data_IF_693474011903
#
_entry.id   IF_693474011903
#
_cell.length_a   1.000
_cell.length_b   1.000
_cell.length_c   1.000
_cell.angle_alpha   90.00
_cell.angle_beta   90.00
_cell.angle_gamma   90.00
#
_symmetry.space_group_name_H-M   'P 1'
#
loop_
_entity.id
_entity.type
_entity.pdbx_description
1 polymer ?
#
# COMPACT_ATOMS: atom_id res chain seq x y z
N UNK A 1 54.69 -21.43 -14.48
CA UNK A 1 54.05 -20.81 -14.80
C UNK A 1 52.63 -21.38 -15.06
N UNK A 2 51.54 -20.81 -14.28
CA UNK A 2 50.17 -20.47 -14.64
C UNK A 2 49.21 -20.45 -13.38
N UNK A 3 49.07 -19.38 -12.55
CA UNK A 3 48.08 -18.66 -12.33
C UNK A 3 46.91 -18.11 -12.70
N UNK A 4 45.91 -19.34 -13.45
CA UNK A 4 44.97 -18.94 -14.33
C UNK A 4 43.37 -19.60 -14.37
N UNK A 5 43.08 -20.81 -13.65
CA UNK A 5 42.45 -21.46 -13.81
C UNK A 5 41.03 -20.52 -12.91
N UNK A 6 40.67 -19.81 -13.88
CA UNK A 6 39.84 -18.24 -12.78
C UNK A 6 38.59 -19.05 -12.50
N UNK A 7 38.52 -19.07 -11.05
CA UNK A 7 37.11 -19.45 -10.37
C UNK A 7 35.82 -18.51 -10.82
N UNK A 8 35.55 -19.04 -12.32
CA UNK A 8 34.31 -18.50 -12.70
C UNK A 8 32.70 -18.46 -11.88
N UNK A 9 33.21 -18.33 -10.75
CA UNK A 9 31.74 -18.27 -10.12
C UNK A 9 30.65 -17.84 -10.44
N UNK A 10 29.75 -18.74 -11.10
CA UNK A 10 28.49 -18.32 -11.71
C UNK A 10 27.34 -16.87 -10.41
N UNK A 11 27.41 -15.80 -10.74
CA UNK A 11 26.90 -15.11 -10.18
C UNK A 11 25.44 -15.17 -10.81
N UNK A 12 24.84 -16.49 -10.72
CA UNK A 12 23.78 -16.89 -10.59
C UNK A 12 22.58 -16.06 -10.07
N UNK A 13 22.32 -14.65 -10.59
CA UNK A 13 21.75 -13.99 -10.20
C UNK A 13 19.92 -14.77 -10.25
N UNK A 14 20.01 -15.33 -9.21
CA UNK A 14 18.36 -15.42 -8.69
C UNK A 14 17.72 -14.14 -8.62
N UNK A 15 16.79 -14.37 -9.57
CA UNK A 15 15.50 -13.17 -9.95
C UNK A 15 14.96 -13.60 -8.13
N UNK A 16 15.10 -13.18 -7.67
CA UNK A 16 14.27 -13.38 -5.79
C UNK A 16 12.91 -12.83 -6.12
N UNK A 17 12.18 -13.30 -6.38
CA UNK A 17 10.64 -12.29 -6.65
C UNK A 17 10.74 -12.13 -5.42
N UNK A 18 10.82 -10.36 -5.22
CA UNK A 18 10.95 -9.72 -4.02
C UNK A 18 9.67 -8.74 -3.72
N UNK A 19 8.49 -9.37 -4.72
CA UNK A 19 7.21 -9.30 -4.23
C UNK A 19 6.60 -10.01 -3.56
N UNK A 20 7.13 -11.15 -3.35
CA UNK A 20 6.60 -12.57 -2.41
C UNK A 20 6.64 -12.24 -0.95
N UNK A 21 7.73 -11.58 -0.59
CA UNK A 21 7.70 -11.11 0.71
C UNK A 21 6.63 -10.28 1.11
N UNK A 22 6.68 -9.29 0.57
CA UNK A 22 5.19 -8.42 0.80
C UNK A 22 3.89 -9.46 0.96
N UNK A 23 3.84 -10.09 0.16
CA UNK A 23 2.63 -10.87 -0.33
C UNK A 23 2.41 -12.11 1.15
N UNK A 24 3.30 -12.34 0.74
CA UNK A 24 3.37 -13.78 2.15
C UNK A 24 3.39 -13.11 3.57
N UNK A 25 3.79 -11.96 4.20
CA UNK A 25 3.88 -10.87 5.41
C UNK A 25 2.26 -10.73 4.78
N UNK A 26 1.48 -9.99 3.98
CA UNK A 26 0.29 -9.65 4.00
C UNK A 26 -0.82 -10.66 4.57
N UNK A 27 -0.58 -12.30 3.69
CA UNK A 27 -1.50 -13.31 3.99
C UNK A 27 -0.86 -14.18 5.41
N UNK A 28 0.14 -13.65 5.95
CA UNK A 28 0.66 -13.91 7.59
C UNK A 28 -0.61 -13.20 8.24
N UNK A 29 -0.40 -11.82 8.61
CA UNK A 29 -0.81 -10.88 8.86
C UNK A 29 -2.26 -11.23 8.88
N UNK A 30 -3.09 -11.71 8.02
CA UNK A 30 -4.34 -11.89 7.38
C UNK A 30 -5.04 -13.59 8.41
N UNK A 31 -3.73 -14.17 8.04
CA UNK A 31 -4.18 -15.47 8.96
C UNK A 31 -4.07 -15.24 10.33
N UNK A 32 -3.07 -14.90 10.84
CA UNK A 32 -2.59 -14.19 12.40
C UNK A 32 -4.21 -13.41 12.81
N UNK A 33 -4.96 -12.12 11.84
CA UNK A 33 -6.07 -11.87 12.55
C UNK A 33 -7.36 -12.57 12.78
N UNK A 34 -7.31 -13.75 11.35
CA UNK A 34 -7.72 -14.50 11.46
C UNK A 34 -8.44 -15.76 12.66
N UNK A 35 -7.09 -15.66 13.10
CA UNK A 35 -6.95 -16.67 14.21
C UNK A 35 -7.00 -16.57 15.65
N UNK A 36 -6.68 -14.69 16.43
CA UNK A 36 -6.89 -14.07 16.93
C UNK A 36 -7.66 -12.76 17.07
N UNK A 37 -8.78 -12.71 15.96
CA UNK A 37 -9.71 -11.93 16.09
C UNK A 37 -11.06 -12.19 15.54
N UNK A 38 -11.45 -12.44 16.61
CA UNK A 38 -13.21 -13.00 16.56
C UNK A 38 -14.09 -11.78 15.38
N UNK A 39 -14.20 -12.43 14.61
CA UNK A 39 -15.00 -11.61 13.23
C UNK A 39 -14.62 -10.48 12.80
N UNK A 40 -12.81 -10.96 12.83
CA UNK A 40 -12.27 -9.48 11.63
C UNK A 40 -12.49 -9.86 10.06
N UNK A 41 -12.83 -10.82 9.82
CA UNK A 41 -13.60 -11.50 7.86
C UNK A 41 -15.36 -11.15 8.11
N UNK A 42 -15.56 -10.91 9.72
CA UNK A 42 -17.20 -10.33 9.27
C UNK A 42 -17.71 -8.95 8.51
N UNK A 43 -18.52 -8.88 7.67
CA UNK A 43 -19.05 -7.59 6.64
C UNK A 43 -20.03 -7.47 6.89
N UNK A 44 -20.47 -6.24 7.42
CA UNK A 44 -21.77 -5.92 8.00
C UNK A 44 -22.23 -4.70 7.59
N UNK A 45 -23.71 -4.86 6.68
CA UNK A 45 -23.39 -3.74 6.15
C UNK A 45 -25.05 -3.43 6.39
N UNK A 46 -25.17 -1.95 6.74
CA UNK A 46 -25.55 -0.83 8.00
C UNK A 46 -25.68 0.57 7.00
N UNK A 47 -26.89 1.11 6.89
CA UNK A 47 -27.54 2.33 6.49
C UNK A 47 -26.96 2.04 4.91
N UNK A 48 -26.84 1.68 3.96
CA UNK A 48 -26.52 1.34 2.97
C UNK A 48 -25.17 1.49 2.52
N UNK A 49 -24.07 1.38 3.83
CA UNK A 49 -22.44 1.09 3.49
C UNK A 49 -22.51 0.02 4.21
N UNK A 50 -21.16 -0.49 3.54
CA UNK A 50 -20.58 -2.05 4.17
C UNK A 50 -19.38 -1.60 4.93
N UNK A 51 -19.48 -2.46 6.51
CA UNK A 51 -18.55 -2.33 7.22
C UNK A 51 -17.62 -3.22 7.68
N UNK A 52 -16.60 -3.28 7.94
CA UNK A 52 -16.07 -4.31 8.88
C UNK A 52 -14.86 -4.26 8.76
N UNK A 53 -13.80 -4.97 9.21
CA UNK A 53 -12.45 -4.99 9.69
C UNK A 53 -11.54 -4.83 8.09
N UNK A 54 -11.98 -5.98 7.09
CA UNK A 54 -11.29 -5.63 5.95
C UNK A 54 -11.95 -4.74 5.10
N UNK A 55 -12.96 -3.67 5.28
CA UNK A 55 -13.23 -2.72 4.41
C UNK A 55 -12.21 -1.27 5.39
N UNK A 56 -12.34 -1.60 6.81
CA UNK A 56 -11.87 -0.03 7.14
C UNK A 56 -10.55 -0.76 7.13
N UNK A 57 -9.74 -1.54 6.56
CA UNK A 57 -7.96 -1.99 5.80
C UNK A 57 -8.26 -1.21 4.68
N UNK A 58 -8.81 -1.73 3.65
CA UNK A 58 -8.81 -0.99 2.47
C UNK A 58 -8.99 0.48 2.29
N UNK A 59 -9.75 1.00 3.45
CA UNK A 59 -10.47 2.42 3.78
C UNK A 59 -8.99 2.87 4.15
N UNK A 60 -8.03 2.87 4.93
CA UNK A 60 -6.77 3.05 5.89
C UNK A 60 -5.82 3.14 5.00
N UNK A 61 -5.87 2.00 3.69
CA UNK A 61 -4.72 1.78 2.55
C UNK A 61 -5.42 2.57 1.52
N UNK A 62 -6.26 3.50 1.55
CA UNK A 62 -6.22 4.03 0.43
C UNK A 62 -5.29 5.13 0.02
N UNK A 63 -4.48 5.99 1.00
CA UNK A 63 -3.87 7.34 1.15
C UNK A 63 -2.47 6.55 0.65
N UNK A 64 -2.36 5.66 1.17
CA UNK A 64 -0.92 5.29 0.87
C UNK A 64 -0.86 4.25 -0.33
N UNK A 65 -2.09 3.92 -1.03
CA UNK A 65 -1.96 2.98 -1.98
C UNK A 65 -2.09 4.68 -3.19
N UNK A 66 -2.43 5.61 -2.95
CA UNK A 66 -2.73 6.33 -4.15
C UNK A 66 -1.37 7.21 -4.09
N UNK A 67 -0.74 7.48 -3.01
CA UNK A 67 0.89 8.13 -2.89
C UNK A 67 1.72 7.12 -3.70
N UNK A 68 1.67 5.49 -3.34
CA UNK A 68 2.51 4.57 -3.73
C UNK A 68 2.66 4.49 -5.92
N UNK A 69 1.35 4.37 -6.25
CA UNK A 69 0.77 4.71 -7.54
C UNK A 69 1.69 6.01 -8.10
N UNK A 70 1.50 6.83 -7.34
CA UNK A 70 2.16 8.64 -7.84
C UNK A 70 3.45 8.52 -7.98
N UNK A 71 4.13 8.01 -7.21
CA UNK A 71 5.26 7.91 -6.50
C UNK A 71 5.90 6.95 -7.76
N UNK A 72 5.15 5.24 -7.92
CA UNK A 72 5.79 4.32 -9.11
C UNK A 72 5.27 5.41 -10.48
N UNK A 73 4.39 6.23 -11.05
CA UNK A 73 4.58 6.80 -12.44
C UNK A 73 5.84 7.84 -12.60
N UNK A 74 5.97 8.52 -11.47
CA UNK A 74 7.01 9.54 -11.77
C UNK A 74 8.67 8.47 -11.67
N UNK A 75 8.47 8.23 -11.13
CA UNK A 75 9.75 6.55 -11.00
C UNK A 75 10.05 6.17 -12.48
N UNK A 76 8.98 5.24 -13.27
CA UNK A 76 8.92 5.27 -14.34
C UNK A 76 8.87 6.02 -15.12
N UNK A 77 8.89 7.51 -15.43
CA UNK A 77 9.05 8.51 -16.04
C UNK A 77 10.55 8.97 -15.57
N UNK A 78 11.15 8.23 -14.88
CA UNK A 78 12.68 8.84 -15.00
C UNK A 78 12.79 10.25 -13.56
N UNK A 79 11.42 10.34 -13.14
CA UNK A 79 11.56 11.27 -12.01
C UNK A 79 11.68 11.43 -10.47
N UNK A 80 11.82 12.46 -9.92
CA UNK A 80 11.96 12.05 -8.00
C UNK A 80 11.30 13.02 -7.95
N UNK A 81 9.68 12.60 -7.73
CA UNK A 81 9.14 13.58 -7.30
C UNK A 81 8.63 13.56 -5.57
N UNK A 82 8.31 14.74 -4.99
CA UNK A 82 8.12 15.20 -3.80
C UNK A 82 6.99 15.65 -3.72
N UNK A 83 6.14 16.62 -5.23
CA UNK A 83 4.85 17.43 -5.52
C UNK A 83 3.48 16.31 -4.92
N UNK A 84 3.85 15.10 -5.42
CA UNK A 84 2.85 13.88 -5.12
C UNK A 84 2.51 14.50 -3.30
N UNK A 85 3.21 14.15 -2.26
CA UNK A 85 2.94 14.40 -1.21
C UNK A 85 2.16 15.84 -1.34
N UNK A 86 2.04 16.83 -1.97
CA UNK A 86 2.28 18.04 -1.72
C UNK A 86 0.76 18.24 -2.51
N UNK A 87 0.61 17.36 -3.43
CA UNK A 87 -1.45 17.88 -3.80
C UNK A 87 -2.10 16.65 -3.22
N UNK A 88 -1.51 15.70 -2.56
CA UNK A 88 -2.35 15.12 -1.23
C UNK A 88 -2.78 15.83 -0.51
N UNK A 89 -1.35 16.83 -0.01
CA UNK A 89 -1.69 17.31 1.11
C UNK A 89 -3.12 18.74 0.91
N UNK A 90 -3.02 19.04 0.11
CA UNK A 90 -3.92 20.13 -0.56
C UNK A 90 -5.24 19.53 -1.06
N UNK A 91 -5.55 18.16 -1.65
CA UNK A 91 -6.48 17.82 -1.58
C UNK A 91 -7.19 17.11 -0.39
N UNK A 92 -6.55 16.55 0.98
CA UNK A 92 -6.96 16.38 2.04
C UNK A 92 -7.32 17.25 2.67
N UNK A 93 -6.96 18.90 2.34
CA UNK A 93 -6.79 20.43 3.00
C UNK A 93 -8.62 20.35 2.59
N UNK A 94 -8.88 20.16 1.10
CA UNK A 94 -9.76 20.80 0.43
C UNK A 94 -10.89 19.62 0.78
N UNK A 95 -10.69 18.64 0.92
CA UNK A 95 -12.02 17.53 1.20
C UNK A 95 -12.48 18.23 2.55
N UNK A 96 -11.51 18.28 4.03
CA UNK A 96 -12.14 18.31 5.23
C UNK A 96 -12.43 19.75 4.99
N UNK A 97 -12.16 20.83 4.51
CA UNK A 97 -12.81 22.27 4.16
C UNK A 97 -14.38 21.58 3.61
N UNK A 98 -14.18 20.77 2.57
CA UNK A 98 -15.60 20.75 2.26
C UNK A 98 -16.83 19.91 3.51
N UNK A 99 -16.23 18.56 4.16
CA UNK A 99 -17.04 18.71 5.00
C UNK A 99 -17.18 19.25 6.10
N UNK A 100 -16.24 20.25 6.93
CA UNK A 100 -16.71 21.47 7.74
C UNK A 100 -17.40 22.41 7.28
N UNK A 101 -17.36 22.29 6.14
CA UNK A 101 -18.96 23.30 4.98
C UNK A 101 -20.00 22.79 5.12
N UNK A 102 -20.30 21.20 4.91
CA UNK A 102 -21.34 20.97 4.95
C UNK A 102 -22.25 20.33 6.04
N UNK A 103 -21.20 20.75 6.92
CA UNK A 103 -21.85 20.62 8.58
C UNK A 103 -22.50 22.18 9.20
N UNK A 104 -21.47 23.03 8.31
CA UNK A 104 -21.82 24.40 8.50
C UNK A 104 -22.91 24.91 8.00
N UNK A 105 -23.88 23.87 7.39
CA UNK A 105 -24.76 24.42 6.33
C UNK A 105 -26.54 23.80 6.81
N UNK A 106 -26.19 23.50 8.11
CA UNK A 106 -26.98 22.59 8.74
C UNK A 106 -27.56 23.35 10.14
#
# INVERSE_FOLDING_TARGET
>A
MNRASKTKTEHRQRSQAKWIWPVAALLALLLFNLAFTPGFFRLEFKDGHLYGSLIDVVNRAAPVLLVSLGMTLVIATGGVDLSVGAVMAIAGSVAALLLTRSEASL
#
